data_IF_584332043406
#
_entry.id   IF_584332043406
#
_cell.length_a   1.000
_cell.length_b   1.000
_cell.length_c   1.000
_cell.angle_alpha   90.00
_cell.angle_beta   90.00
_cell.angle_gamma   90.00
#
_symmetry.space_group_name_H-M   'P 1'
#
loop_
_entity.id
_entity.type
_entity.pdbx_description
1 polymer ?
#
# COMPACT_ATOMS: atom_id res chain seq x y z
N UNK A 1 -14.03 2.43 -9.59
CA UNK A 1 -13.02 2.78 -8.88
C UNK A 1 -12.61 1.66 -8.00
N UNK A 2 -11.28 1.32 -8.50
CA UNK A 2 -10.23 0.16 -8.26
C UNK A 2 -9.29 1.00 -6.93
N UNK A 3 -9.14 -0.69 -6.09
CA UNK A 3 -8.58 -0.07 -4.63
C UNK A 3 -6.74 0.83 -4.62
N UNK A 4 -6.60 0.40 -5.84
CA UNK A 4 -5.60 2.00 -6.12
C UNK A 4 -5.69 3.02 -6.31
N UNK A 5 -6.56 3.38 -6.70
CA UNK A 5 -7.49 4.84 -7.38
C UNK A 5 -7.18 5.31 -6.26
N UNK A 6 -8.17 5.04 -5.08
CA UNK A 6 -8.40 6.03 -3.70
C UNK A 6 -7.00 5.97 -2.83
N UNK A 7 -6.16 5.27 -3.22
CA UNK A 7 -4.58 5.17 -2.55
C UNK A 7 -4.05 6.68 -2.95
N UNK A 8 -3.27 6.16 -4.52
CA UNK A 8 -2.93 7.51 -5.28
C UNK A 8 -3.64 9.38 -4.85
N UNK A 9 -4.78 9.05 -4.98
CA UNK A 9 -5.69 10.25 -4.84
C UNK A 9 -4.92 10.75 -3.73
N UNK A 10 -5.32 10.19 -2.66
CA UNK A 10 -5.31 10.67 -1.54
C UNK A 10 -3.96 11.23 -1.14
N UNK A 11 -2.54 10.11 -1.51
CA UNK A 11 -1.02 10.24 -1.67
C UNK A 11 -1.21 11.79 -1.84
N UNK A 12 -1.72 12.26 -3.54
CA UNK A 12 -1.34 13.49 -4.22
C UNK A 12 -2.39 14.92 -3.29
N UNK A 13 -3.37 14.81 -2.78
CA UNK A 13 -4.32 15.98 -2.47
C UNK A 13 -4.10 15.91 -0.83
N UNK A 14 -3.89 14.57 -0.03
CA UNK A 14 -4.14 14.55 1.34
C UNK A 14 -2.59 13.82 1.97
N UNK A 15 -1.51 14.29 1.19
CA UNK A 15 -0.03 12.98 1.52
C UNK A 15 -0.02 12.87 3.42
N UNK A 16 -0.14 13.90 4.54
CA UNK A 16 0.30 13.85 5.74
C UNK A 16 -0.90 13.59 6.89
N UNK A 17 -2.31 13.07 5.62
CA UNK A 17 -3.12 12.71 6.32
C UNK A 17 -2.99 11.32 6.59
N UNK A 18 -3.66 10.96 8.05
CA UNK A 18 -3.61 9.33 8.85
C UNK A 18 -4.40 8.95 7.79
N UNK A 19 -3.75 7.52 7.14
CA UNK A 19 -4.76 6.72 6.27
C UNK A 19 -4.70 5.55 7.02
N UNK A 20 -3.46 5.05 8.05
CA UNK A 20 -4.19 3.26 9.08
C UNK A 20 -3.45 3.93 10.22
N UNK A 21 -4.09 3.48 11.15
CA UNK A 21 -3.74 3.61 12.86
C UNK A 21 -3.54 1.93 13.06
N UNK A 22 -2.48 1.57 13.71
CA UNK A 22 -2.20 0.21 14.62
C UNK A 22 -1.31 0.60 15.68
N UNK A 23 -2.39 0.52 17.09
CA UNK A 23 -2.01 0.91 18.48
C UNK A 23 -1.40 1.80 18.36
N UNK A 24 0.30 1.84 18.89
CA UNK A 24 0.50 3.56 18.54
C UNK A 24 1.16 3.56 17.25
N UNK A 25 0.83 2.97 16.15
CA UNK A 25 2.12 3.47 14.66
C UNK A 25 0.69 3.81 14.03
N UNK A 26 1.16 5.23 13.87
CA UNK A 26 0.12 5.70 12.48
C UNK A 26 1.01 5.90 10.98
N UNK A 27 0.30 5.88 9.84
CA UNK A 27 0.81 5.78 8.73
C UNK A 27 0.09 6.99 7.89
N UNK A 28 0.73 7.92 7.49
CA UNK A 28 -0.03 8.36 6.83
C UNK A 28 -0.37 8.49 4.93
N UNK A 29 -1.07 8.88 4.22
CA UNK A 29 -1.54 8.14 2.96
C UNK A 29 -0.17 8.08 2.20
N UNK A 30 0.78 9.19 2.30
CA UNK A 30 2.54 9.42 1.49
C UNK A 30 2.88 8.11 2.15
N UNK A 31 3.24 7.19 3.26
CA UNK A 31 4.02 6.33 4.00
C UNK A 31 3.23 5.23 3.40
N UNK A 32 2.31 4.87 3.31
CA UNK A 32 1.49 3.90 3.10
C UNK A 32 1.81 3.52 1.26
N UNK A 33 1.35 4.77 0.82
CA UNK A 33 2.01 4.96 -0.67
C UNK A 33 3.07 4.04 -1.03
N UNK A 34 4.34 5.22 -0.29
CA UNK A 34 5.92 4.44 -0.06
C UNK A 34 5.59 2.82 -0.10
N UNK A 35 5.80 2.52 0.67
CA UNK A 35 5.36 0.76 1.23
C UNK A 35 4.57 0.10 0.07
N UNK A 36 3.47 0.41 -0.16
CA UNK A 36 2.79 -0.11 -1.24
C UNK A 36 3.87 -0.31 -2.46
N UNK A 37 4.85 0.46 -2.82
CA UNK A 37 5.34 1.00 -4.28
C UNK A 37 6.72 -0.32 -4.02
N UNK A 38 7.21 -0.18 -2.88
CA UNK A 38 8.31 -0.88 -2.57
C UNK A 38 7.70 -2.48 -2.84
N UNK A 39 6.47 -2.50 -1.90
CA UNK A 39 6.32 -4.03 -2.25
C UNK A 39 6.28 -4.56 -4.08
N UNK A 40 5.23 -3.34 -4.56
CA UNK A 40 4.83 -3.61 -5.89
C UNK A 40 6.26 -4.06 -6.69
N UNK A 41 7.62 -3.17 -6.02
CA UNK A 41 8.69 -3.41 -6.92
C UNK A 41 9.33 -4.36 -6.38
N UNK A 42 9.54 -4.96 -5.37
CA UNK A 42 9.94 -6.43 -4.96
C UNK A 42 9.01 -7.63 -5.81
N UNK A 43 7.65 -7.41 -5.72
CA UNK A 43 6.78 -8.76 -6.39
C UNK A 43 6.97 -8.64 -8.06
N UNK A 44 7.44 -7.27 -8.69
CA UNK A 44 7.47 -7.73 -10.24
C UNK A 44 9.12 -8.33 -10.48
N UNK A 45 9.98 -7.24 -9.45
CA UNK A 45 11.34 -8.07 -9.60
C UNK A 45 11.48 -9.73 -9.43
N UNK A 46 10.42 -10.34 -8.62
CA UNK A 46 10.13 -11.44 -9.12
C UNK A 46 9.34 -12.69 -9.62
N UNK A 47 9.33 -11.45 -10.89
CA UNK A 47 8.79 -12.17 -11.98
C UNK A 47 7.11 -11.99 -11.70
N UNK A 48 6.45 -11.35 -11.03
CA UNK A 48 4.80 -11.33 -10.48
C UNK A 48 4.48 -10.36 -11.42
N UNK A 49 3.53 -10.44 -12.48
CA UNK A 49 2.77 -9.67 -13.01
C UNK A 49 1.00 -9.67 -12.87
N UNK A 50 0.53 -9.23 -13.61
CA UNK A 50 -1.11 -9.09 -13.83
C UNK A 50 -1.77 -10.94 -14.17
N UNK A 51 -2.77 -10.79 -13.32
CA UNK A 51 -3.60 -12.72 -13.29
C UNK A 51 -2.33 -13.61 -12.82
N UNK A 52 -1.24 -12.96 -12.12
CA UNK A 52 -0.62 -13.84 -10.48
C UNK A 52 -1.10 -14.04 -9.54
N UNK A 53 -1.41 -14.76 -8.81
CA UNK A 53 -2.05 -14.82 -7.08
C UNK A 53 -0.74 -15.15 -6.50
N UNK A 54 -0.66 -13.97 -5.44
CA UNK A 54 0.12 -14.19 -4.19
C UNK A 54 -0.61 -13.43 -2.70
N UNK A 55 -0.15 -14.82 -2.24
CA UNK A 55 -0.69 -15.24 -0.75
C UNK A 55 -0.37 -14.62 0.39
N UNK A 56 -0.98 -13.92 1.44
CA UNK A 56 -0.30 -13.21 2.27
C UNK A 56 -1.28 -13.95 3.88
N UNK A 57 -0.31 -14.19 4.23
CA UNK A 57 -0.29 -15.12 5.48
C UNK A 57 0.22 -14.28 6.89
N UNK A 58 -0.50 -13.04 7.06
CA UNK A 58 -0.23 -12.06 8.55
C UNK A 58 -1.55 -11.91 9.43
N UNK A 59 -1.24 -11.82 10.76
CA UNK A 59 -2.33 -11.30 11.70
C UNK A 59 -2.69 -9.86 11.48
N UNK A 60 -3.67 -9.41 11.62
CA UNK A 60 -4.16 -8.12 11.94
C UNK A 60 -3.37 -7.39 12.33
N UNK A 61 -2.47 -6.36 11.76
CA UNK A 61 -1.40 -5.78 11.80
C UNK A 61 -1.30 -4.36 11.25
#
# INVERSE_FOLDING_TARGET
MIVPDFLWQNERYRPDKIAVIHDHRQFTYAEVARRTRRFANALKKLGIGAGDHVAVLSTNT
#
